data_IF_100860386781
#
_entry.id   IF_100860386781
#
_cell.length_a   1.000
_cell.length_b   1.000
_cell.length_c   1.000
_cell.angle_alpha   90.00
_cell.angle_beta   90.00
_cell.angle_gamma   90.00
#
_symmetry.space_group_name_H-M   'P 1'
#
loop_
_entity.id
_entity.type
_entity.pdbx_description
1 polymer ?
#
# COMPACT_ATOMS: atom_id res chain seq x y z
N UNK A 1 14.76 15.27 7.70
CA UNK A 1 14.76 14.04 8.13
C UNK A 1 12.91 13.57 7.45
N UNK A 2 12.11 14.57 7.27
CA UNK A 2 11.08 14.63 7.13
C UNK A 2 10.91 15.36 5.73
N UNK A 3 11.96 15.40 4.66
CA UNK A 3 11.35 16.03 3.77
C UNK A 3 11.20 15.43 2.39
N UNK A 4 10.87 13.85 2.56
CA UNK A 4 10.67 12.84 1.49
C UNK A 4 9.25 13.15 1.70
N UNK A 5 7.97 13.45 0.24
CA UNK A 5 6.67 12.53 0.73
C UNK A 5 6.62 11.43 -0.59
N UNK A 6 6.08 10.18 -0.17
CA UNK A 6 5.69 9.10 -1.33
C UNK A 6 4.19 9.07 -1.41
N UNK A 7 4.05 9.41 -2.82
CA UNK A 7 3.05 9.05 -3.69
C UNK A 7 2.93 8.12 -4.67
N UNK A 8 1.24 7.51 -4.93
CA UNK A 8 0.98 6.70 -6.33
C UNK A 8 0.16 7.05 -7.03
N UNK A 9 0.37 6.97 -8.10
CA UNK A 9 -1.17 7.10 -9.19
C UNK A 9 -1.29 5.73 -9.87
N UNK A 10 -2.91 5.85 -10.27
CA UNK A 10 -3.07 4.02 -10.96
C UNK A 10 -2.96 4.64 -12.27
N UNK A 11 -2.44 5.39 -13.19
CA UNK A 11 -2.31 6.10 -14.21
C UNK A 11 -3.39 5.92 -15.28
N UNK A 12 -4.24 5.97 -14.67
CA UNK A 12 -5.70 6.26 -15.25
C UNK A 12 -6.42 4.66 -15.95
N UNK A 13 -7.38 4.85 -16.97
CA UNK A 13 -8.01 3.60 -17.25
C UNK A 13 -7.90 3.85 -18.97
N UNK A 14 -8.20 3.15 -19.24
CA UNK A 14 -8.06 2.53 -21.04
C UNK A 14 -9.42 2.78 -21.23
N UNK A 15 -9.50 4.03 -22.88
CA UNK A 15 -10.13 4.91 -23.71
C UNK A 15 -10.58 6.15 -22.90
N UNK A 16 -9.69 6.37 -21.79
CA UNK A 16 -9.73 7.71 -21.12
C UNK A 16 -9.03 8.41 -21.86
N UNK A 17 -9.93 9.84 -22.43
CA UNK A 17 -9.20 11.07 -23.25
C UNK A 17 -8.33 11.51 -22.46
N UNK A 18 -7.89 11.37 -21.46
CA UNK A 18 -6.53 12.27 -21.33
C UNK A 18 -5.45 11.07 -20.53
N UNK A 19 -5.95 9.48 -21.28
CA UNK A 19 -4.60 8.58 -21.31
C UNK A 19 -5.03 7.56 -20.87
N UNK A 20 -3.99 6.61 -20.69
CA UNK A 20 -3.76 5.25 -20.34
C UNK A 20 -2.67 5.19 -20.03
N UNK A 21 -1.71 5.36 -18.61
CA UNK A 21 -0.48 5.15 -18.51
C UNK A 21 0.28 4.07 -17.38
N UNK A 22 0.92 3.41 -17.61
CA UNK A 22 1.45 2.39 -16.39
C UNK A 22 1.52 3.04 -14.72
N UNK A 23 1.18 2.80 -14.23
CA UNK A 23 1.02 3.45 -12.28
C UNK A 23 2.46 3.58 -12.15
N UNK A 24 2.47 4.50 -11.38
CA UNK A 24 3.67 4.95 -10.57
C UNK A 24 3.98 4.94 -9.10
N UNK A 25 4.95 4.60 -8.24
CA UNK A 25 5.43 5.20 -6.91
C UNK A 25 6.02 6.13 -7.29
N UNK A 26 6.10 7.58 -6.77
CA UNK A 26 6.76 8.59 -6.35
C UNK A 26 7.78 8.73 -5.11
N UNK A 27 8.80 9.44 -5.71
CA UNK A 27 9.73 10.01 -4.05
C UNK A 27 9.80 10.93 -4.60
N UNK A 28 9.44 12.10 -3.76
CA UNK A 28 9.37 13.52 -4.29
C UNK A 28 10.04 13.92 -2.83
N UNK A 29 10.47 15.27 -3.09
CA UNK A 29 11.50 16.56 -2.31
C UNK A 29 10.43 16.99 -1.55
N UNK A 30 10.43 16.92 -0.36
CA UNK A 30 8.93 18.31 -0.03
C UNK A 30 9.46 19.52 0.15
N UNK A 31 10.80 19.55 0.36
CA UNK A 31 10.70 21.55 0.34
C UNK A 31 11.35 22.13 -0.97
N UNK A 32 11.59 21.11 -2.03
CA UNK A 32 11.72 21.69 -3.55
C UNK A 32 10.82 21.36 -4.50
N UNK A 33 9.32 20.45 -4.04
CA UNK A 33 8.88 20.07 -4.69
C UNK A 33 9.11 18.92 -6.32
N UNK A 34 10.15 18.66 -6.07
CA UNK A 34 10.97 18.25 -7.14
C UNK A 34 10.75 16.61 -6.77
N UNK A 35 10.41 15.69 -8.10
CA UNK A 35 10.73 14.57 -7.97
C UNK A 35 12.23 13.64 -8.44
N UNK A 36 12.21 12.62 -7.52
CA UNK A 36 13.23 12.34 -6.98
C UNK A 36 13.96 10.79 -7.56
N UNK A 37 12.52 10.39 -7.70
CA UNK A 37 12.41 8.80 -7.94
C UNK A 37 11.32 8.43 -8.56
N UNK A 38 11.42 7.95 -9.47
CA UNK A 38 9.78 7.37 -9.94
C UNK A 38 10.00 5.56 -10.38
N UNK A 39 9.00 5.20 -9.54
CA UNK A 39 9.24 3.44 -10.02
C UNK A 39 7.85 3.25 -10.51
N UNK A 40 8.43 2.80 -11.89
CA UNK A 40 7.04 2.42 -12.74
C UNK A 40 6.70 0.98 -12.93
N UNK A 41 5.44 0.57 -12.38
CA UNK A 41 4.74 -0.84 -12.51
C UNK A 41 4.06 -1.23 -13.62
N UNK A 42 3.87 -2.47 -13.81
CA UNK A 42 3.30 -2.61 -14.91
C UNK A 42 1.61 -2.27 -15.25
N UNK A 43 1.44 -2.06 -16.36
CA UNK A 43 0.37 -1.59 -17.31
C UNK A 43 -0.97 -2.52 -16.89
N UNK A 44 -1.62 -1.80 -15.86
CA UNK A 44 -3.16 -2.75 -15.63
C UNK A 44 -2.88 -3.27 -14.07
N UNK A 45 -1.69 -3.01 -13.32
CA UNK A 45 -1.41 -3.02 -12.00
C UNK A 45 -2.37 -1.72 -11.61
N UNK A 46 -2.73 -1.75 -10.31
CA UNK A 46 -3.42 -0.65 -9.48
C UNK A 46 -3.23 -0.61 -8.09
N UNK A 47 -1.96 -0.01 -8.05
CA UNK A 47 -1.04 0.41 -6.52
C UNK A 47 -2.52 1.22 -5.76
N UNK A 48 -2.74 1.02 -4.61
CA UNK A 48 -3.09 1.97 -3.46
C UNK A 48 -2.72 2.08 -2.37
N UNK A 49 -2.84 2.14 -1.03
CA UNK A 49 -2.85 2.38 0.01
C UNK A 49 -1.47 2.29 0.63
N UNK A 50 -0.15 3.75 -0.15
CA UNK A 50 0.80 3.34 0.49
C UNK A 50 1.03 3.93 1.90
N UNK A 51 1.81 3.27 2.68
CA UNK A 51 1.64 3.33 4.23
C UNK A 51 3.13 3.13 4.66
N UNK A 52 4.17 4.44 5.50
CA UNK A 52 5.18 3.86 6.32
C UNK A 52 5.00 3.43 7.57
N UNK A 53 6.51 2.67 7.47
CA UNK A 53 6.38 1.82 9.16
C UNK A 53 6.85 2.98 9.82
N UNK A 54 6.70 2.79 11.26
CA UNK A 54 7.07 4.09 12.61
C UNK A 54 8.43 4.02 12.09
N UNK A 55 9.35 3.18 11.91
CA UNK A 55 10.70 3.55 11.59
C UNK A 55 11.10 4.78 10.37
N UNK A 56 10.30 4.40 9.41
CA UNK A 56 10.19 5.46 8.30
C UNK A 56 11.31 4.78 7.44
N UNK A 57 11.47 3.60 7.20
CA UNK A 57 12.64 2.94 6.51
C UNK A 57 12.02 1.75 5.39
N UNK A 58 10.58 1.70 5.45
CA UNK A 58 10.05 0.63 4.54
C UNK A 58 8.35 1.24 4.11
N UNK A 59 8.38 1.09 3.15
CA UNK A 59 6.76 1.53 2.83
C UNK A 59 6.18 0.10 2.42
N UNK A 60 4.83 0.15 2.49
CA UNK A 60 3.72 -1.16 2.22
C UNK A 60 2.85 -0.29 1.50
N UNK A 61 2.33 -1.18 -0.04
CA UNK A 61 0.96 -0.86 -0.26
C UNK A 61 0.16 -2.15 -0.85
N UNK A 62 -0.65 -1.60 -1.21
CA UNK A 62 -1.50 -2.77 -2.43
C UNK A 62 -1.92 -2.62 -3.79
N UNK A 63 -1.36 -3.67 -4.12
CA UNK A 63 -0.85 -4.17 -5.73
C UNK A 63 -1.79 -5.54 -6.06
N UNK A 64 -2.62 -5.63 -5.89
CA UNK A 64 -3.66 -7.13 -5.52
C UNK A 64 -2.96 -8.11 -4.32
N UNK A 65 -1.71 -8.29 -4.25
CA UNK A 65 -1.18 -8.80 -3.11
C UNK A 65 -0.22 -6.98 -2.38
N UNK A 66 -0.13 -7.68 -1.20
CA UNK A 66 0.40 -6.19 -0.56
C UNK A 66 2.23 -6.68 -0.37
N UNK A 67 2.68 -5.85 -0.48
CA UNK A 67 3.81 -5.35 -0.94
C UNK A 67 4.86 -4.36 -0.29
N UNK A 68 5.95 -4.67 0.16
CA UNK A 68 6.83 -3.84 0.69
C UNK A 68 8.29 -3.62 0.51
N UNK A 69 8.73 -2.32 0.71
CA UNK A 69 10.12 -2.40 0.26
C UNK A 69 10.97 -1.20 0.98
N UNK A 70 12.15 -1.13 0.79
CA UNK A 70 12.85 -0.28 1.89
C UNK A 70 12.71 1.05 1.40
N UNK A 71 12.78 2.46 1.80
CA UNK A 71 12.32 3.42 1.40
C UNK A 71 14.08 4.22 0.53
N UNK A 72 14.88 3.65 0.96
CA UNK A 72 16.43 3.63 -0.25
C UNK A 72 16.22 2.44 -1.12
N UNK A 73 15.36 1.70 -1.12
CA UNK A 73 15.38 0.95 -2.54
C UNK A 73 15.66 1.45 -3.96
N UNK A 74 16.40 1.31 -5.18
CA UNK A 74 16.37 1.44 -6.07
C UNK A 74 15.68 0.68 -7.46
N UNK A 75 14.47 -0.23 -6.93
CA UNK A 75 13.81 -0.85 -7.57
C UNK A 75 12.60 -1.29 -7.30
N UNK A 76 11.43 -1.45 -7.42
CA UNK A 76 10.24 -2.28 -6.86
C UNK A 76 10.44 -4.02 -6.92
N UNK A 77 10.11 -4.66 -5.87
CA UNK A 77 10.14 -6.05 -5.12
C UNK A 77 9.72 -6.63 -6.09
N UNK A 78 10.75 -8.36 -6.29
CA UNK A 78 9.93 -8.98 -7.51
C UNK A 78 8.89 -9.77 -6.73
N UNK A 79 9.08 -9.96 -5.15
CA UNK A 79 7.86 -10.51 -4.54
C UNK A 79 7.22 -10.11 -3.72
N UNK A 80 5.96 -10.17 -3.41
CA UNK A 80 5.17 -9.49 -2.39
C UNK A 80 5.88 -9.73 -0.66
N UNK A 81 4.97 -9.07 0.27
CA UNK A 81 5.21 -8.87 1.52
C UNK A 81 3.94 -10.06 2.50
N UNK A 82 3.24 -9.91 1.11
CA UNK A 82 2.11 -10.89 1.56
C UNK A 82 1.74 -11.59 0.17
N UNK A 83 1.10 -12.57 0.05
CA UNK A 83 0.65 -13.25 -1.83
C UNK A 83 -0.47 -12.87 -1.41
N UNK A 84 -1.21 -12.84 -3.15
CA UNK A 84 -2.01 -12.70 -2.92
C UNK A 84 -3.21 -13.88 -2.81
N UNK A 85 -4.22 -14.05 -1.61
CA UNK A 85 -4.66 -14.65 -1.51
C UNK A 85 -6.49 -15.46 -2.10
N UNK A 86 -6.76 -14.30 -2.88
CA UNK A 86 -8.07 -14.33 -3.09
C UNK A 86 -8.95 -12.65 -2.62
N UNK A 87 -8.25 -12.26 -1.49
CA UNK A 87 -9.01 -11.43 -0.71
C UNK A 87 -8.82 -10.26 -1.29
N UNK A 88 -10.09 -9.20 -1.00
CA UNK A 88 -10.04 -7.80 -1.23
C UNK A 88 -9.54 -6.64 -0.57
N UNK A 89 -7.95 -7.11 -0.63
CA UNK A 89 -7.66 -6.00 0.32
C UNK A 89 -7.95 -4.63 -0.24
N UNK A 90 -8.66 -3.75 1.02
CA UNK A 90 -8.98 -2.64 0.94
C UNK A 90 -8.73 -1.17 1.32
N UNK A 91 -8.11 -1.51 3.00
CA UNK A 91 -7.28 -0.61 3.75
C UNK A 91 -5.99 -1.68 3.78
N UNK A 92 -4.69 -0.40 4.32
CA UNK A 92 -3.36 -0.93 4.98
C UNK A 92 -3.12 0.13 5.70
N UNK A 93 -2.51 -0.40 6.75
CA UNK A 93 -1.84 0.22 7.90
C UNK A 93 -0.79 -0.26 8.32
N UNK A 94 0.29 0.59 9.37
CA UNK A 94 0.98 -0.36 9.68
C UNK A 94 1.21 0.37 11.15
N UNK A 95 1.71 -0.31 12.25
CA UNK A 95 1.70 0.19 13.28
C UNK A 95 2.85 0.98 14.03
N UNK A 96 2.93 2.34 13.97
CA UNK A 96 4.25 3.06 14.28
C UNK A 96 4.77 2.17 15.77
N UNK A 97 4.26 1.95 16.42
CA UNK A 97 4.64 1.24 17.75
C UNK A 97 5.73 0.39 17.85
N UNK A 98 5.25 -0.60 16.57
CA UNK A 98 5.50 -2.35 16.48
C UNK A 98 5.75 -2.64 15.32
N UNK A 99 5.62 -2.21 14.41
CA UNK A 99 5.57 -2.20 12.54
C UNK A 99 4.34 -3.57 12.48
N UNK A 100 3.78 -3.99 13.23
CA UNK A 100 2.51 -4.70 13.14
C UNK A 100 1.83 -3.67 11.68
N UNK A 101 1.42 -5.08 10.65
CA UNK A 101 0.66 -4.36 9.31
C UNK A 101 -0.84 -5.33 9.59
N UNK A 102 -1.72 -4.05 9.16
CA UNK A 102 -3.08 -4.19 9.24
C UNK A 102 -3.68 -4.14 7.85
N UNK A 103 -4.33 -4.77 7.38
CA UNK A 103 -5.07 -4.80 6.07
C UNK A 103 -6.51 -5.20 6.60
N UNK A 104 -7.49 -4.27 5.72
CA UNK A 104 -9.09 -4.20 5.70
C UNK A 104 -9.02 -4.81 4.61
N UNK A 105 -10.27 -6.30 4.69
CA UNK A 105 -10.59 -6.81 3.20
C UNK A 105 -12.20 -6.60 3.57
N UNK A 106 -12.65 -5.96 2.28
CA UNK A 106 -13.86 -5.80 1.85
C UNK A 106 -14.69 -7.13 1.46
N UNK A 107 -13.95 -8.07 1.40
CA UNK A 107 -14.83 -8.93 1.40
C UNK A 107 -15.84 -8.94 -0.31
N UNK A 108 -16.72 -8.67 -0.34
CA UNK A 108 -18.23 -8.44 -1.23
C UNK A 108 -18.75 -7.09 -1.54
N UNK A 109 -17.95 -6.11 -0.61
CA UNK A 109 -19.15 -4.66 -0.15
C UNK A 109 -20.29 -4.72 0.31
N UNK A 110 -20.52 -6.10 0.53
CA UNK A 110 -22.23 -6.04 0.96
C UNK A 110 -22.00 -6.66 3.00
N UNK A 111 -21.35 -7.83 3.15
CA UNK A 111 -21.23 -7.93 4.51
C UNK A 111 -20.35 -7.33 5.57
N UNK A 112 -19.82 -7.97 6.68
CA UNK A 112 -19.10 -7.36 7.46
C UNK A 112 -17.81 -7.91 7.09
N UNK A 113 -16.73 -6.95 6.62
CA UNK A 113 -15.42 -6.79 6.36
C UNK A 113 -14.80 -7.69 7.44
N UNK A 114 -13.20 -7.97 6.85
CA UNK A 114 -12.48 -9.05 8.07
C UNK A 114 -11.47 -7.52 8.50
N UNK A 115 -10.76 -7.95 9.36
CA UNK A 115 -9.44 -6.88 9.62
C UNK A 115 -8.22 -7.92 10.32
N UNK A 116 -6.76 -8.45 8.98
CA UNK A 116 -6.26 -9.08 9.13
C UNK A 116 -4.93 -8.50 10.39
N UNK A 117 -4.35 -9.24 10.82
CA UNK A 117 -3.27 -8.41 11.79
C UNK A 117 -1.98 -9.17 11.48
N UNK A 118 -0.47 -8.52 11.06
CA UNK A 118 0.33 -9.93 10.74
C UNK A 118 1.56 -8.72 11.28
N UNK A 119 2.23 -9.56 11.57
CA UNK A 119 3.36 -9.46 11.96
C UNK A 119 4.82 -8.53 10.86
N UNK A 120 5.46 -7.69 11.50
CA UNK A 120 6.58 -7.05 10.33
C UNK A 120 6.88 -8.40 9.81
N UNK A 121 7.11 -9.33 9.97
CA UNK A 121 7.61 -10.44 9.22
C UNK A 121 6.77 -11.55 8.03
N UNK A 122 5.30 -10.65 7.98
CA UNK A 122 4.26 -11.48 7.40
C UNK A 122 3.83 -12.58 8.25
N UNK A 123 3.72 -12.90 9.33
CA UNK A 123 3.17 -14.21 10.18
C UNK A 123 1.97 -13.35 10.26
N UNK A 124 0.59 -13.89 10.48
CA UNK A 124 -0.76 -14.17 10.88
C UNK A 124 -1.15 -14.09 12.28
N UNK A 125 -1.33 -12.85 12.99
CA UNK A 125 -1.45 -12.87 14.43
C UNK A 125 -2.32 -13.02 14.57
N UNK A 126 -3.64 -12.26 14.33
CA UNK A 126 -4.80 -12.53 14.38
C UNK A 126 -5.87 -11.82 13.15
N UNK A 127 -7.68 -11.77 12.98
CA UNK A 127 -8.06 -11.51 12.35
C UNK A 127 -9.68 -11.67 13.18
N UNK A 128 -10.28 -10.56 12.63
CA UNK A 128 -11.98 -10.22 13.44
C UNK A 128 -12.50 -9.54 12.53
N UNK A 129 -13.37 -9.80 12.89
CA UNK A 129 -14.81 -8.60 12.35
C UNK A 129 -15.36 -7.73 12.43
N UNK A 130 -15.11 -6.07 11.23
CA UNK A 130 -15.69 -5.14 11.44
C UNK A 130 -17.03 -4.59 11.06
N UNK A 131 -16.96 -3.47 10.38
CA UNK A 131 -18.21 -2.88 9.98
C UNK A 131 -18.28 -3.39 8.20
N UNK A 132 -19.25 -3.28 7.39
CA UNK A 132 -19.08 -3.35 6.22
C UNK A 132 -18.28 -2.54 5.39
N UNK A 133 -16.97 -2.70 4.57
CA UNK A 133 -16.20 -1.87 3.90
C UNK A 133 -15.39 -1.11 4.39
N UNK A 134 -14.59 -1.69 5.54
CA UNK A 134 -13.35 -1.18 6.20
C UNK A 134 -12.68 -0.43 5.46
N UNK A 135 -12.25 0.85 5.32
CA UNK A 135 -11.42 1.54 4.14
C UNK A 135 -10.41 1.89 5.20
N UNK A 136 -10.54 2.63 6.14
CA UNK A 136 -9.17 3.65 6.92
C UNK A 136 -8.56 3.33 8.03
N UNK A 137 -7.62 3.58 8.69
CA UNK A 137 -6.89 3.61 10.27
C UNK A 137 -6.89 4.70 10.51
N UNK A 138 -6.95 4.75 12.08
CA UNK A 138 -5.81 5.72 12.87
C UNK A 138 -5.07 5.41 13.67
N UNK A 139 -3.84 5.84 14.13
CA UNK A 139 -3.56 5.32 15.23
C UNK A 139 -3.63 6.73 16.38
N UNK A 140 -3.43 6.30 17.41
CA UNK A 140 -3.08 7.34 18.94
C UNK A 140 -2.01 7.69 19.62
#
# INVERSE_FOLDING_TARGET
KYNKMGTVTDGGYEGSPYGYEAPSLYRIDAETFTVEKQFKFKLGDWPSEVQLNGDRDKLYWINKAIWSMDVTASHVPVRPFLEYSGTIYYGLTVNPANGEVYIADAIDYQQQGMIYRYSPEGKLIDEFYVGIIPGAFCWK
#
